data_IF_857446048082
#
_entry.id   IF_857446048082
#
_cell.length_a   1.000
_cell.length_b   1.000
_cell.length_c   1.000
_cell.angle_alpha   90.00
_cell.angle_beta   90.00
_cell.angle_gamma   90.00
#
_symmetry.space_group_name_H-M   'P 1'
#
loop_
_entity.id
_entity.type
_entity.pdbx_description
1 polymer ?
#
# COMPACT_ATOMS: atom_id res chain seq x y z
N UNK A 1 34.47 -17.46 25.66
CA UNK A 1 34.32 -16.20 25.17
C UNK A 1 35.32 -15.86 23.06
N UNK A 2 35.80 -17.12 22.79
CA UNK A 2 35.66 -17.20 21.01
C UNK A 2 34.62 -16.76 20.20
N UNK A 3 33.47 -16.99 20.69
CA UNK A 3 31.81 -16.52 19.90
C UNK A 3 31.73 -15.19 19.41
N UNK A 4 32.37 -14.44 20.53
CA UNK A 4 31.77 -12.39 20.65
C UNK A 4 32.78 -12.41 19.69
N UNK A 5 33.90 -12.87 19.10
CA UNK A 5 34.58 -12.06 17.87
C UNK A 5 34.07 -12.77 16.61
N UNK A 6 32.87 -13.74 16.33
CA UNK A 6 32.49 -13.46 15.28
C UNK A 6 30.80 -12.63 15.83
N UNK A 7 30.03 -13.30 16.22
CA UNK A 7 28.63 -12.76 16.77
C UNK A 7 28.92 -11.01 16.79
N UNK A 8 30.19 -10.08 16.96
CA UNK A 8 30.16 -8.56 17.23
C UNK A 8 30.01 -7.94 15.59
N UNK A 9 30.83 -8.74 14.98
CA UNK A 9 31.09 -8.49 12.94
C UNK A 9 29.89 -8.49 12.68
N UNK A 10 29.02 -9.72 12.90
CA UNK A 10 28.04 -10.16 12.16
C UNK A 10 26.83 -8.80 12.98
N UNK A 11 26.79 -8.87 13.67
CA UNK A 11 25.54 -8.23 14.45
C UNK A 11 25.73 -6.61 13.93
N UNK A 12 27.20 -6.06 14.04
CA UNK A 12 27.58 -4.65 13.06
C UNK A 12 27.52 -5.05 11.50
N UNK A 13 27.43 -5.95 10.77
CA UNK A 13 26.96 -5.83 9.78
C UNK A 13 25.64 -5.49 9.13
N UNK A 14 24.83 -6.77 9.85
CA UNK A 14 22.95 -6.77 10.21
C UNK A 14 22.74 -5.31 10.05
N UNK A 15 23.50 -4.22 11.52
CA UNK A 15 22.83 -3.55 11.59
C UNK A 15 22.95 -2.39 10.81
N UNK A 16 24.61 -2.36 10.22
CA UNK A 16 24.81 -1.98 9.46
C UNK A 16 23.85 -1.65 7.50
N UNK A 17 23.79 -2.99 7.43
CA UNK A 17 22.60 -3.13 6.06
C UNK A 17 21.35 -3.00 6.41
N UNK A 18 20.72 -2.62 7.56
CA UNK A 18 19.67 -2.60 7.96
C UNK A 18 19.67 -1.19 7.89
N UNK A 19 20.72 -0.60 8.38
CA UNK A 19 20.56 1.35 8.39
C UNK A 19 20.84 1.22 6.80
N UNK A 20 21.64 0.91 5.76
CA UNK A 20 21.92 1.47 4.91
C UNK A 20 20.60 1.43 3.52
N UNK A 21 19.56 0.43 4.07
CA UNK A 21 18.69 0.03 3.29
C UNK A 21 17.46 0.81 3.68
N UNK A 22 17.24 1.25 5.17
CA UNK A 22 16.42 2.51 5.37
C UNK A 22 17.26 3.74 4.95
N UNK A 23 18.39 4.08 4.96
CA UNK A 23 18.58 5.70 4.72
C UNK A 23 18.40 5.38 2.63
N UNK A 24 18.41 4.50 2.11
CA UNK A 24 17.93 4.13 0.94
C UNK A 24 15.89 4.52 0.99
N UNK A 25 15.32 4.19 1.37
CA UNK A 25 14.17 3.85 1.41
C UNK A 25 13.45 5.30 1.50
N UNK A 26 14.38 6.01 2.52
CA UNK A 26 14.31 7.57 2.65
C UNK A 26 14.63 8.43 1.69
N UNK A 27 15.16 7.76 0.91
CA UNK A 27 15.81 9.01 0.19
C UNK A 27 15.18 8.28 -1.73
N UNK A 28 14.58 7.33 -1.80
CA UNK A 28 13.96 6.85 -2.67
C UNK A 28 12.52 7.64 -2.28
N UNK A 29 12.07 8.05 -1.35
CA UNK A 29 10.38 8.63 -0.99
C UNK A 29 9.27 7.66 -0.34
N UNK A 30 9.49 6.34 -0.38
CA UNK A 30 8.76 5.39 -0.35
C UNK A 30 7.70 5.71 0.62
N UNK A 31 8.52 6.69 1.39
CA UNK A 31 7.37 7.43 2.92
C UNK A 31 6.63 8.11 2.48
N UNK A 32 6.52 8.61 1.35
CA UNK A 32 5.86 9.82 1.01
C UNK A 32 4.34 9.55 0.51
N UNK A 33 4.57 7.99 0.34
CA UNK A 33 3.07 7.68 -0.09
C UNK A 33 2.19 7.00 1.20
N UNK A 34 2.44 7.48 2.01
CA UNK A 34 1.73 7.09 2.98
C UNK A 34 -0.07 7.14 2.97
N UNK A 35 0.03 7.71 2.70
CA UNK A 35 -1.57 8.61 2.23
C UNK A 35 -2.44 8.56 0.99
N UNK A 36 -2.02 7.86 -0.26
CA UNK A 36 -2.20 7.97 -1.12
C UNK A 36 -3.28 6.00 -1.38
N UNK A 37 -3.01 5.85 -0.68
CA UNK A 37 -3.86 4.03 -0.81
C UNK A 37 -5.55 4.66 0.40
N UNK A 38 -5.14 5.00 1.32
CA UNK A 38 -6.54 5.54 2.24
C UNK A 38 -7.36 6.21 1.47
N UNK A 39 -6.77 7.30 0.40
CA UNK A 39 -8.10 8.08 0.10
C UNK A 39 -8.44 7.18 -1.36
N UNK A 40 -8.48 6.28 -2.35
CA UNK A 40 -8.71 5.56 -2.73
C UNK A 40 -9.77 4.80 -2.70
N UNK A 41 -9.66 4.55 -1.61
CA UNK A 41 -10.96 3.36 -0.84
C UNK A 41 -12.49 4.26 -0.51
N UNK A 42 -12.14 5.47 -0.31
CA UNK A 42 -12.73 6.59 0.10
C UNK A 42 -13.67 7.10 -1.09
N UNK A 43 -12.55 7.32 -2.32
CA UNK A 43 -13.41 7.98 -3.27
C UNK A 43 -13.67 7.25 -4.57
N UNK A 44 -13.35 5.96 -4.51
CA UNK A 44 -13.62 5.03 -5.38
C UNK A 44 -15.37 4.48 -5.69
N UNK A 45 -16.33 5.17 -4.89
CA UNK A 45 -17.60 5.19 -4.84
C UNK A 45 -18.26 6.20 -6.09
N UNK A 46 -17.62 7.03 -6.07
CA UNK A 46 -17.45 8.13 -6.95
C UNK A 46 -16.96 8.36 -8.38
N UNK A 47 -15.92 7.02 -8.47
CA UNK A 47 -15.28 7.09 -9.77
C UNK A 47 -16.45 6.96 -11.20
N UNK A 48 -16.28 7.85 -12.16
CA UNK A 48 -17.09 7.97 -13.28
C UNK A 48 -16.95 6.83 -14.21
N UNK A 49 -15.59 6.36 -14.22
CA UNK A 49 -14.97 4.82 -14.57
C UNK A 49 -15.51 3.70 -14.22
N UNK A 50 -16.44 4.14 -13.24
CA UNK A 50 -17.03 2.06 -12.51
C UNK A 50 -17.85 1.86 -13.51
N UNK A 51 -18.05 0.58 -14.22
CA UNK A 51 -18.79 0.13 -14.69
C UNK A 51 -20.25 -0.01 -13.65
N UNK A 52 -21.12 1.48 -13.59
CA UNK A 52 -22.67 1.07 -12.78
C UNK A 52 -22.63 -0.60 -13.21
N UNK A 53 -23.35 -1.33 -12.10
CA UNK A 53 -23.74 -2.60 -12.15
C UNK A 53 -25.19 -2.09 -13.10
N UNK A 54 -25.35 -2.92 -14.54
CA UNK A 54 -26.38 -2.77 -14.94
C UNK A 54 -27.10 -3.77 -14.54
N UNK A 55 -28.00 -3.25 -13.70
CA UNK A 55 -28.73 -4.53 -13.12
C UNK A 55 -29.91 -3.90 -11.86
N UNK A 56 -30.57 -3.07 -11.87
CA UNK A 56 -31.73 -2.64 -11.78
C UNK A 56 -32.37 -1.78 -12.99
N UNK A 57 -33.05 -3.13 -13.82
CA UNK A 57 -33.41 -3.23 -15.01
C UNK A 57 -35.07 -2.88 -14.55
N UNK A 58 -35.36 -1.59 -15.48
CA UNK A 58 -37.01 -1.72 -16.15
C UNK A 58 -37.64 -2.69 -15.43
N UNK A 59 -38.10 -2.54 -14.39
CA UNK A 59 -39.49 -3.58 -13.89
C UNK A 59 -40.64 -2.41 -13.52
N UNK A 60 -40.49 -0.91 -13.22
CA UNK A 60 -41.73 -0.50 -12.66
C UNK A 60 -42.31 0.51 -13.84
N UNK A 61 -41.98 0.44 -15.23
CA UNK A 61 -43.27 1.06 -15.99
C UNK A 61 -44.18 0.04 -16.94
N UNK A 62 -44.12 -1.04 -16.61
CA UNK A 62 -45.07 -1.47 -17.77
C UNK A 62 -46.54 -1.93 -16.76
N UNK A 63 -47.15 -1.71 -15.88
CA UNK A 63 -48.31 -1.54 -15.30
C UNK A 63 -49.06 -0.58 -14.89
N UNK A 64 -49.09 0.30 -15.69
CA UNK A 64 -50.09 1.38 -16.44
C UNK A 64 -49.76 1.55 -17.54
N UNK A 65 -49.56 0.99 -18.56
CA UNK A 65 -50.52 1.32 -19.93
C UNK A 65 -51.38 0.10 -20.61
#
# INVERSE_FOLDING_TARGET
MRILFLLIPMALGVAGVALWAFLWAVRTGQFDDLEGPAHRILMDDDDPRLPRPRGATDEHKSLNE
#
